data_IF_847681043257
#
_entry.id   IF_847681043257
#
_cell.length_a   1.000
_cell.length_b   1.000
_cell.length_c   1.000
_cell.angle_alpha   90.00
_cell.angle_beta   90.00
_cell.angle_gamma   90.00
#
_symmetry.space_group_name_H-M   'P 1'
#
loop_
_entity.id
_entity.type
_entity.pdbx_description
1 polymer ?
#
# COMPACT_ATOMS: atom_id res chain seq x y z
N UNK A 1 -15.92 -1.96 11.45
CA UNK A 1 -15.07 -1.69 9.80
C UNK A 1 -13.85 -1.17 10.22
N UNK A 2 -12.83 -1.37 9.82
CA UNK A 2 -11.36 -0.94 10.00
C UNK A 2 -11.00 -0.24 8.84
N UNK A 3 -10.12 1.17 8.97
CA UNK A 3 -9.50 1.99 7.97
C UNK A 3 -8.11 1.88 8.28
N UNK A 4 -7.01 1.03 7.16
CA UNK A 4 -6.01 1.07 7.28
C UNK A 4 -5.12 3.07 6.83
N UNK A 5 -4.70 3.40 7.13
CA UNK A 5 -4.18 4.53 6.72
C UNK A 5 -2.56 4.23 6.85
N UNK A 6 -2.17 4.88 5.13
CA UNK A 6 -0.40 5.08 5.03
C UNK A 6 -0.15 6.02 4.39
N UNK A 7 1.12 6.70 4.62
CA UNK A 7 1.89 7.75 4.18
C UNK A 7 2.92 7.23 3.95
N UNK A 8 3.09 7.77 2.45
CA UNK A 8 4.41 7.55 1.79
C UNK A 8 5.18 9.01 1.15
N UNK A 9 6.04 9.28 1.05
CA UNK A 9 6.48 10.36 0.32
C UNK A 9 7.84 9.54 -0.98
N UNK A 10 7.47 9.72 -2.79
CA UNK A 10 8.35 9.56 -3.06
C UNK A 10 8.98 10.06 -3.97
N UNK A 11 10.73 9.76 -3.64
CA UNK A 11 11.48 10.92 -4.64
C UNK A 11 12.00 10.25 -5.12
N UNK A 12 12.41 10.80 -6.44
CA UNK A 12 12.25 12.48 -6.83
C UNK A 12 10.16 12.12 -7.54
N UNK A 13 9.84 13.45 -7.16
CA UNK A 13 8.35 13.52 -7.33
C UNK A 13 7.77 12.77 -8.59
N UNK A 14 8.46 13.19 -9.53
CA UNK A 14 8.02 12.36 -11.22
C UNK A 14 8.29 10.83 -10.89
N UNK A 15 8.78 9.81 -10.01
CA UNK A 15 8.47 8.65 -9.70
C UNK A 15 6.97 8.72 -8.84
N UNK A 16 6.00 9.30 -8.60
CA UNK A 16 4.86 8.98 -8.04
C UNK A 16 3.94 8.41 -9.10
N UNK A 17 3.60 8.30 -10.36
CA UNK A 17 2.94 7.22 -11.44
C UNK A 17 3.38 5.95 -11.30
N UNK A 18 5.01 5.63 -11.19
CA UNK A 18 5.26 4.58 -11.58
C UNK A 18 5.11 3.90 -10.37
N UNK A 19 5.30 4.37 -8.46
CA UNK A 19 5.11 4.06 -7.45
C UNK A 19 3.91 3.47 -7.35
N UNK A 20 2.84 4.44 -7.75
CA UNK A 20 1.19 4.07 -7.86
C UNK A 20 0.95 2.52 -9.03
N UNK A 21 1.40 2.69 -9.92
CA UNK A 21 1.51 1.77 -10.98
C UNK A 21 1.63 0.47 -10.20
N UNK A 22 2.77 0.59 -9.90
CA UNK A 22 3.44 -1.10 -9.38
C UNK A 22 2.65 -0.78 -8.24
N UNK A 23 1.92 -0.30 -7.44
CA UNK A 23 1.17 -0.80 -6.29
C UNK A 23 0.17 -1.22 -6.52
N UNK A 24 -0.69 -0.23 -7.86
CA UNK A 24 -1.59 -1.04 -8.00
C UNK A 24 -1.43 -2.57 -8.48
N UNK A 25 -0.48 -2.95 -9.27
CA UNK A 25 -0.35 -4.05 -9.87
C UNK A 25 0.63 -5.27 -9.07
N UNK A 26 0.85 -5.36 -7.44
CA UNK A 26 1.14 -5.79 -6.82
C UNK A 26 0.57 -5.91 -5.90
N UNK A 27 0.52 -4.59 -4.88
CA UNK A 27 0.01 -4.85 -3.52
C UNK A 27 -1.96 -4.87 -3.88
N UNK A 28 -2.18 -4.05 -4.28
CA UNK A 28 -3.55 -3.79 -4.41
C UNK A 28 -4.40 -5.06 -5.05
N UNK A 29 -3.89 -6.51 -6.30
CA UNK A 29 -4.55 -7.26 -6.11
C UNK A 29 -4.13 -8.43 -5.78
N UNK A 30 -3.10 -8.23 -4.42
CA UNK A 30 -2.57 -9.08 -3.78
C UNK A 30 -3.79 -9.01 -2.22
N UNK A 31 -3.81 -7.53 -2.06
CA UNK A 31 -5.09 -7.34 -1.03
C UNK A 31 -6.53 -7.34 -1.52
N UNK A 32 -7.10 -7.37 -2.78
CA UNK A 32 -8.30 -7.45 -2.99
C UNK A 32 -8.79 -9.11 -2.87
N UNK A 33 -7.78 -10.21 -2.45
CA UNK A 33 -7.79 -11.94 -2.71
C UNK A 33 -7.80 -11.92 -1.18
N UNK A 34 -7.62 -11.05 0.12
CA UNK A 34 -7.78 -11.16 1.13
C UNK A 34 -9.20 -11.39 1.78
N UNK A 35 -9.49 -12.36 2.57
CA UNK A 35 -10.89 -12.12 3.90
C UNK A 35 -10.89 -10.74 3.85
N UNK A 36 -12.25 -10.03 4.07
CA UNK A 36 -12.18 -8.81 4.79
C UNK A 36 -11.44 -7.59 4.21
N UNK A 37 -11.31 -7.83 2.94
CA UNK A 37 -10.83 -6.69 2.39
C UNK A 37 -11.88 -5.55 1.35
N UNK A 38 -12.19 -4.30 1.56
CA UNK A 38 -13.45 -4.02 1.03
C UNK A 38 -13.09 -2.86 0.07
N UNK A 39 -12.37 -2.07 0.15
CA UNK A 39 -11.62 -1.12 -0.92
C UNK A 39 -10.05 -0.41 -0.67
N UNK A 40 -9.43 0.28 -1.59
CA UNK A 40 -8.52 0.85 -1.54
C UNK A 40 -8.53 2.19 -2.29
N UNK A 41 -7.72 3.13 -1.31
CA UNK A 41 -8.23 4.75 -1.86
C UNK A 41 -6.86 5.14 -1.94
N UNK A 42 -6.33 6.01 -3.00
CA UNK A 42 -4.65 6.37 -3.08
C UNK A 42 -5.15 7.89 -3.06
N UNK A 43 -4.54 9.05 -2.44
CA UNK A 43 -4.60 10.11 -3.09
C UNK A 43 -2.83 10.54 -3.18
N UNK A 44 -3.05 11.28 -4.38
CA UNK A 44 -2.02 12.40 -4.83
C UNK A 44 -1.74 13.66 -3.88
N UNK A 45 -0.42 13.86 -3.32
CA UNK A 45 -0.18 15.25 -3.04
C UNK A 45 0.85 15.86 -3.49
N UNK A 46 1.07 17.38 -3.94
CA UNK A 46 2.22 18.27 -4.05
C UNK A 46 3.15 17.38 -3.25
N UNK A 47 4.16 17.64 -3.63
CA UNK A 47 5.72 17.28 -3.47
C UNK A 47 6.22 15.71 -3.44
N UNK A 48 5.08 14.89 -4.00
CA UNK A 48 5.73 13.47 -3.85
C UNK A 48 4.59 12.60 -2.72
N UNK A 49 3.64 13.25 -1.85
CA UNK A 49 3.46 12.53 -0.94
C UNK A 49 1.93 11.82 -1.83
N UNK A 50 2.38 10.59 -0.81
CA UNK A 50 0.49 9.55 -1.25
C UNK A 50 0.01 9.28 0.24
N UNK A 51 -1.18 9.18 -0.08
CA UNK A 51 -1.64 8.56 0.96
C UNK A 51 -2.80 7.31 0.48
N UNK A 52 -2.68 6.74 1.07
CA UNK A 52 -3.63 5.39 1.01
C UNK A 52 -4.48 4.97 2.17
N UNK A 53 -6.18 4.53 1.78
CA UNK A 53 -6.67 4.21 3.01
C UNK A 53 -7.12 3.01 2.16
N UNK A 54 -7.06 1.71 2.78
CA UNK A 54 -7.75 0.87 2.71
C UNK A 54 -8.32 0.26 4.10
N UNK A 55 -9.74 0.17 3.08
CA UNK A 55 -11.22 -0.19 3.90
C UNK A 55 -10.99 -1.91 4.48
N UNK A 56 -11.16 -2.43 5.37
CA UNK A 56 -11.44 -3.75 6.02
C UNK A 56 -12.77 -3.76 6.82
N UNK A 57 -12.95 -5.20 6.44
CA UNK A 57 -14.42 -5.48 7.51
C UNK A 57 -14.15 -5.44 8.85
N UNK A 58 -13.13 -5.86 9.27
CA UNK A 58 -12.28 -5.82 10.46
C UNK A 58 -11.12 -5.67 10.77
N UNK A 59 -10.87 -5.23 11.87
CA UNK A 59 -9.59 -5.19 12.63
C UNK A 59 -8.82 -6.20 12.46
N UNK A 60 -9.83 -7.58 12.52
CA UNK A 60 -9.09 -8.71 12.70
C UNK A 60 -8.36 -9.31 11.09
N UNK A 61 -9.14 -9.07 9.96
CA UNK A 61 -9.03 -8.74 8.70
C UNK A 61 -7.93 -8.42 8.62
N UNK A 62 -7.77 -7.27 8.55
CA UNK A 62 -6.55 -6.67 8.64
C UNK A 62 -5.23 -7.08 9.58
N UNK A 63 -5.35 -7.84 10.52
CA UNK A 63 -4.45 -8.46 11.17
C UNK A 63 -4.14 -9.79 10.74
N UNK A 64 -4.96 -10.37 10.22
CA UNK A 64 -4.28 -11.52 9.75
C UNK A 64 -3.89 -11.05 8.07
N UNK A 65 -4.11 -9.76 7.31
CA UNK A 65 -3.87 -9.76 5.94
C UNK A 65 -1.72 -9.37 6.64
N UNK A 66 -1.92 -9.03 7.39
CA UNK A 66 -0.88 -8.05 7.99
C UNK A 66 0.62 -9.25 8.12
N UNK A 67 -0.01 -10.34 8.64
CA UNK A 67 0.73 -11.59 9.40
C UNK A 67 0.78 -12.63 8.25
N UNK A 68 0.24 -12.39 7.17
CA UNK A 68 0.02 -13.48 5.88
C UNK A 68 1.39 -13.71 5.92
N UNK A 69 1.62 -15.29 5.30
CA UNK A 69 2.98 -15.85 4.69
C UNK A 69 4.07 -14.99 3.82
N UNK A 70 2.18 -14.23 2.73
CA UNK A 70 2.84 -14.03 1.92
C UNK A 70 3.10 -12.59 1.72
N UNK A 71 2.52 -11.71 2.97
CA UNK A 71 3.06 -10.29 2.84
C UNK A 71 4.28 -9.89 2.83
N UNK A 72 5.47 -10.77 3.21
CA UNK A 72 6.96 -10.11 3.09
C UNK A 72 7.28 -10.35 2.01
N UNK A 73 6.93 -11.75 0.87
CA UNK A 73 7.28 -11.87 -0.45
C UNK A 73 6.54 -10.59 -1.57
N UNK A 74 5.30 -10.11 -1.32
CA UNK A 74 4.61 -8.86 -1.61
C UNK A 74 5.16 -7.82 -1.74
N UNK A 75 6.02 -7.76 -0.28
CA UNK A 75 6.66 -6.77 -0.27
C UNK A 75 7.86 -6.31 -0.56
N UNK A 76 8.90 -7.98 -0.92
CA UNK A 76 10.03 -7.63 -1.52
C UNK A 76 9.95 -7.53 -3.35
N UNK A 77 8.34 -7.83 -3.56
CA UNK A 77 8.57 -7.81 -5.17
C UNK A 77 8.67 -6.36 -5.19
N UNK A 78 7.41 -5.30 -4.67
CA UNK A 78 7.08 -4.49 -4.49
C UNK A 78 8.70 -3.57 -4.46
N UNK A 79 9.12 -3.62 -3.87
CA UNK A 79 10.63 -3.00 -3.19
C UNK A 79 11.23 -3.42 -4.44
N UNK A 80 11.44 -4.69 -5.30
CA UNK A 80 11.96 -4.88 -6.35
C UNK A 80 12.01 -3.96 -7.45
N UNK A 81 10.65 -3.84 -7.31
CA UNK A 81 9.85 -3.11 -8.93
C UNK A 81 10.31 -1.35 -8.79
N UNK A 82 10.00 -0.91 -7.57
CA UNK A 82 10.01 0.68 -7.23
C UNK A 82 11.63 1.31 -6.97
N UNK A 83 12.22 0.12 -6.15
CA UNK A 83 13.13 0.40 -5.67
C UNK A 83 13.38 1.22 -4.03
N UNK A 84 14.56 2.12 -4.26
CA UNK A 84 14.56 3.19 -2.84
C UNK A 84 13.55 4.45 -2.93
N UNK A 85 12.87 4.06 -4.04
CA UNK A 85 12.32 5.74 -4.15
C UNK A 85 11.35 6.49 -3.11
N UNK A 86 10.85 5.56 -2.12
CA UNK A 86 10.13 5.88 -1.32
C UNK A 86 10.12 5.78 0.45
N UNK A 87 9.34 6.55 0.88
CA UNK A 87 9.64 6.33 2.55
C UNK A 87 8.46 6.55 3.43
N UNK A 88 7.64 5.28 4.43
CA UNK A 88 6.75 5.14 4.84
C UNK A 88 7.05 6.10 5.73
N UNK A 89 6.07 7.32 6.32
CA UNK A 89 6.40 8.21 6.66
C UNK A 89 5.12 7.86 8.06
N UNK A 90 4.32 7.43 7.60
CA UNK A 90 3.02 6.96 8.65
C UNK A 90 2.53 5.62 8.21
N UNK A 91 1.62 4.73 9.31
CA UNK A 91 1.36 3.61 8.93
C UNK A 91 0.00 2.85 10.39
N UNK A 92 -1.02 3.15 10.30
CA UNK A 92 -2.34 3.41 11.02
C UNK A 92 -2.85 1.79 10.96
#
# INVERSE_FOLDING_TARGET
MKVERLSFVVTPEEKVEDFLKADGGIWTKWLQQRPGFISKRCIRYPGGRVEMMIHWRSKLDQAHAASHPEHLIIDATFKNMVGHCFTLLYSD
#
